data_IF_891320721617
#
_entry.id   IF_891320721617
#
_cell.length_a   1.000
_cell.length_b   1.000
_cell.length_c   1.000
_cell.angle_alpha   90.00
_cell.angle_beta   90.00
_cell.angle_gamma   90.00
#
_symmetry.space_group_name_H-M   'P 1'
#
loop_
_entity.id
_entity.type
_entity.pdbx_description
1 polymer ?
#
# COMPACT_ATOMS: atom_id res chain seq x y z
N UNK A 1 38.45 24.01 12.48
CA UNK A 1 37.91 22.91 12.80
C UNK A 1 37.26 22.58 13.83
N UNK A 2 35.71 21.49 14.40
CA UNK A 2 35.13 21.06 13.21
C UNK A 2 33.73 21.38 12.78
N UNK A 3 33.05 21.04 11.45
CA UNK A 3 32.30 21.67 11.21
C UNK A 3 30.73 21.13 12.23
N UNK A 4 29.63 21.80 12.32
CA UNK A 4 28.67 21.28 12.99
C UNK A 4 28.05 19.74 12.06
N UNK A 5 27.84 18.97 12.26
CA UNK A 5 26.94 17.86 11.69
C UNK A 5 25.71 18.08 10.66
N UNK A 6 24.97 18.46 9.86
CA UNK A 6 23.85 18.56 9.81
C UNK A 6 23.32 17.53 9.66
N UNK A 7 22.26 17.31 11.01
CA UNK A 7 21.49 16.18 11.07
C UNK A 7 20.50 16.24 10.16
N UNK A 8 20.35 15.08 9.26
CA UNK A 8 20.01 14.45 8.55
C UNK A 8 17.90 14.89 8.77
N UNK A 9 17.85 15.75 8.09
CA UNK A 9 16.22 16.12 7.99
C UNK A 9 15.74 14.82 7.82
N UNK A 10 14.68 14.10 8.64
CA UNK A 10 14.17 12.70 7.81
C UNK A 10 13.00 13.57 7.30
N UNK A 11 12.79 13.55 5.83
CA UNK A 11 12.20 13.72 4.78
C UNK A 11 11.05 12.88 5.37
N UNK A 12 9.70 13.81 5.99
CA UNK A 12 8.84 13.63 5.68
C UNK A 12 7.69 13.47 4.83
N UNK A 13 7.22 12.47 4.56
CA UNK A 13 6.58 12.56 3.05
C UNK A 13 4.98 12.49 3.10
N UNK A 14 4.69 13.72 2.15
CA UNK A 14 3.56 14.49 1.89
C UNK A 14 2.14 13.52 2.38
N UNK A 15 1.13 14.02 3.06
CA UNK A 15 0.32 13.27 3.51
C UNK A 15 -0.56 12.94 2.52
N UNK A 16 -0.47 14.30 1.61
CA UNK A 16 -1.47 13.75 0.21
C UNK A 16 -1.49 13.20 -0.69
N UNK A 17 -0.03 12.13 -0.73
CA UNK A 17 0.12 10.89 -0.99
C UNK A 17 -1.02 9.88 -0.65
N UNK A 18 -0.98 9.65 0.61
CA UNK A 18 -2.04 8.86 1.46
C UNK A 18 -3.16 8.97 1.19
N UNK A 19 -3.65 10.34 1.84
CA UNK A 19 -5.19 10.45 1.53
C UNK A 19 -5.37 12.02 1.07
N UNK A 20 -6.45 12.31 0.64
CA UNK A 20 -6.89 13.50 -0.39
C UNK A 20 -7.49 14.21 0.69
N UNK A 21 -7.60 15.72 0.38
CA UNK A 21 -8.26 16.43 0.68
C UNK A 21 -9.54 16.54 1.56
N UNK A 22 -10.30 15.45 0.94
CA UNK A 22 -11.59 14.95 1.57
C UNK A 22 -11.47 13.77 2.81
N UNK A 23 -10.22 13.18 2.68
CA UNK A 23 -9.65 12.18 3.72
C UNK A 23 -9.65 10.99 3.06
N UNK A 24 -10.03 10.58 2.12
CA UNK A 24 -10.24 9.47 1.33
C UNK A 24 -8.75 8.96 1.13
N UNK A 25 -8.60 7.28 1.17
CA UNK A 25 -7.17 7.10 0.59
C UNK A 25 -6.96 7.13 -0.55
N UNK A 26 -5.74 7.49 -1.31
CA UNK A 26 -5.55 7.87 -2.56
C UNK A 26 -6.05 6.30 -3.23
N UNK A 27 -5.83 6.61 -4.88
CA UNK A 27 -5.77 5.43 -5.66
C UNK A 27 -4.22 4.46 -5.46
N UNK A 28 -3.13 5.60 -5.33
CA UNK A 28 -2.26 5.04 -5.34
C UNK A 28 -1.85 4.15 -3.99
N UNK A 29 -2.00 4.83 -2.79
CA UNK A 29 -2.25 4.10 -1.43
C UNK A 29 -3.07 3.15 -1.40
N UNK A 30 -4.56 2.85 -2.03
CA UNK A 30 -4.96 1.89 -1.90
C UNK A 30 -4.66 0.71 -2.66
N UNK A 31 -3.83 1.08 -3.62
CA UNK A 31 -3.22 -0.24 -4.93
C UNK A 31 -2.23 -0.54 -3.90
N UNK A 32 -1.10 -0.05 -3.19
CA UNK A 32 0.03 -0.41 -2.45
C UNK A 32 -0.20 -1.36 -1.24
N UNK A 33 -1.78 -0.70 -0.51
CA UNK A 33 -2.33 -1.79 0.61
C UNK A 33 -2.91 -3.10 0.12
N UNK A 34 -3.42 -3.19 -1.44
CA UNK A 34 -4.10 -4.97 -1.72
C UNK A 34 -2.64 -5.35 -2.17
N UNK A 35 -1.48 -4.59 -2.36
CA UNK A 35 -0.48 -5.46 -2.66
C UNK A 35 0.29 -6.47 -1.21
N UNK A 36 0.32 -5.27 -0.23
CA UNK A 36 0.73 -5.58 0.89
C UNK A 36 -0.22 -6.82 1.61
N UNK A 37 -1.79 -6.26 1.60
CA UNK A 37 -2.67 -7.80 1.60
C UNK A 37 -2.44 -8.82 0.89
N UNK A 38 -1.72 -8.63 -0.32
CA UNK A 38 -1.79 -10.19 -1.09
C UNK A 38 -0.60 -10.63 -1.30
N UNK A 39 0.44 -9.80 -0.69
CA UNK A 39 1.66 -10.56 -0.08
C UNK A 39 1.62 -11.23 1.40
N UNK A 40 0.92 -11.02 1.84
CA UNK A 40 0.61 -11.39 3.57
C UNK A 40 -0.52 -12.56 3.27
N UNK A 41 -1.44 -12.60 2.50
CA UNK A 41 -2.45 -13.61 2.16
C UNK A 41 -2.27 -15.45 1.87
N UNK A 42 -1.12 -14.47 1.01
CA UNK A 42 -0.31 -15.91 0.44
C UNK A 42 -1.00 -16.69 -0.34
N UNK A 43 -2.08 -16.01 -1.34
CA UNK A 43 -3.31 -16.30 -1.96
C UNK A 43 -4.82 -16.23 -1.77
N UNK A 44 -4.67 -16.21 -0.24
CA UNK A 44 -6.15 -16.23 -0.17
C UNK A 44 -7.19 -14.85 -0.25
N UNK A 45 -7.97 -14.59 0.42
CA UNK A 45 -8.79 -13.35 0.26
C UNK A 45 -9.23 -13.32 1.40
N UNK A 46 -8.52 -13.23 2.42
CA UNK A 46 -8.71 -12.84 3.79
C UNK A 46 -7.49 -12.82 4.60
N UNK A 47 -7.06 -11.85 5.76
CA UNK A 47 -5.72 -12.71 6.97
C UNK A 47 -6.27 -13.39 7.63
N UNK A 48 -6.32 -14.14 7.78
CA UNK A 48 -5.93 -14.91 9.21
C UNK A 48 -5.26 -13.97 10.11
N UNK A 49 -5.59 -14.26 11.80
CA UNK A 49 -5.01 -14.01 12.30
C UNK A 49 -3.40 -14.14 12.38
N UNK A 50 -3.18 -14.96 12.37
CA UNK A 50 -1.42 -15.27 11.99
C UNK A 50 -1.00 -14.27 11.06
N UNK A 51 -1.65 -14.50 10.15
CA UNK A 51 -1.05 -13.83 8.63
C UNK A 51 -0.82 -11.95 9.11
N UNK A 52 -2.06 -11.67 9.59
CA UNK A 52 -2.46 -9.93 9.96
C UNK A 52 -1.05 -10.38 10.82
N UNK A 53 -0.62 -11.22 12.07
CA UNK A 53 0.40 -10.96 13.01
C UNK A 53 2.08 -11.22 12.09
N UNK A 54 1.90 -11.59 11.36
CA UNK A 54 3.05 -11.37 10.73
C UNK A 54 3.52 -10.24 9.89
N UNK A 55 2.20 -9.67 9.43
CA UNK A 55 2.03 -8.46 8.73
C UNK A 55 2.24 -7.49 9.75
N UNK A 56 2.39 -7.37 10.92
CA UNK A 56 2.36 -6.37 12.07
C UNK A 56 3.92 -6.43 12.73
N UNK A 57 4.47 -7.64 12.34
CA UNK A 57 5.80 -8.24 13.02
C UNK A 57 6.87 -7.80 11.72
N UNK A 58 6.44 -7.64 10.47
CA UNK A 58 7.12 -7.34 9.34
C UNK A 58 7.75 -5.50 9.64
N UNK A 59 6.27 -5.11 10.21
CA UNK A 59 6.00 -3.47 10.12
C UNK A 59 7.28 -3.13 11.40
N UNK A 60 6.92 -3.81 12.85
CA UNK A 60 7.11 -3.52 13.96
C UNK A 60 8.15 -4.38 14.66
N UNK A 61 9.44 -4.44 13.86
CA UNK A 61 10.53 -5.13 14.69
C UNK A 61 10.58 -6.55 14.77
N UNK A 62 9.42 -7.38 14.65
CA UNK A 62 9.11 -8.61 14.95
C UNK A 62 7.95 -8.87 15.98
N UNK A 63 8.02 -7.23 16.30
CA UNK A 63 6.74 -7.31 17.21
C UNK A 63 5.41 -7.67 16.82
N UNK A 64 4.72 -8.12 16.85
CA UNK A 64 3.28 -8.20 16.45
C UNK A 64 2.26 -8.04 17.66
N UNK A 65 1.01 -8.00 16.79
CA UNK A 65 -0.16 -8.06 17.55
C UNK A 65 -0.49 -8.32 18.76
N UNK A 66 -1.03 -7.77 20.31
CA UNK A 66 -1.52 -8.58 21.62
C UNK A 66 -2.62 -9.38 20.95
N UNK A 67 -3.06 -10.62 21.62
CA UNK A 67 -4.36 -10.88 21.62
C UNK A 67 -5.68 -9.63 21.67
N UNK A 68 -5.39 -8.54 22.80
CA UNK A 68 -6.46 -7.16 22.75
C UNK A 68 -6.11 -6.68 21.34
N UNK A 69 -5.38 -6.10 20.71
CA UNK A 69 -4.72 -5.38 19.74
C UNK A 69 -5.84 -6.29 18.31
N UNK A 70 -5.58 -7.87 18.42
CA UNK A 70 -6.45 -8.60 17.08
C UNK A 70 -8.10 -8.51 17.19
N UNK A 71 -8.25 -8.35 18.89
CA UNK A 71 -9.54 -8.64 19.03
C UNK A 71 -10.19 -7.48 18.61
N UNK A 72 -9.44 -6.10 19.04
CA UNK A 72 -10.13 -4.89 18.62
C UNK A 72 -10.21 -5.07 16.70
N UNK A 73 -9.27 -5.16 16.36
CA UNK A 73 -9.43 -5.38 14.45
C UNK A 73 -10.52 -6.19 14.22
N UNK A 74 -11.04 -7.46 14.61
CA UNK A 74 -11.98 -7.89 14.50
C UNK A 74 -13.37 -7.43 15.02
N UNK A 75 -13.40 -6.26 15.80
CA UNK A 75 -14.39 -5.85 15.99
C UNK A 75 -14.92 -4.55 15.47
N UNK A 76 -13.95 -3.74 14.94
CA UNK A 76 -13.90 -2.47 14.56
C UNK A 76 -13.92 -2.89 12.56
N UNK A 77 -13.14 -3.57 12.36
CA UNK A 77 -12.70 -3.51 11.13
C UNK A 77 -13.64 -5.15 10.19
N UNK A 78 -13.63 -5.14 8.76
CA UNK A 78 -14.52 -6.36 8.05
C UNK A 78 -13.76 -7.06 7.92
N UNK A 79 -14.43 -8.68 8.51
CA UNK A 79 -13.28 -10.07 8.92
C UNK A 79 -14.82 -10.60 8.41
N UNK A 80 -14.16 -11.85 8.11
CA UNK A 80 -15.41 -13.04 7.29
C UNK A 80 -15.46 -14.04 8.35
N UNK A 81 -16.61 -14.75 8.24
CA UNK A 81 -16.79 -15.69 8.90
C UNK A 81 -16.21 -16.45 9.72
N UNK A 82 -14.79 -16.71 9.44
CA UNK A 82 -13.52 -17.14 10.10
C UNK A 82 -12.99 -15.96 11.19
N UNK A 83 -13.31 -14.90 11.03
CA UNK A 83 -12.41 -13.57 11.21
C UNK A 83 -11.33 -13.24 10.80
N UNK A 84 -11.04 -13.97 9.21
CA UNK A 84 -9.91 -13.35 8.42
C UNK A 84 -10.52 -11.70 8.21
N UNK A 85 -9.36 -10.63 8.32
CA UNK A 85 -9.60 -9.42 8.28
C UNK A 85 -9.40 -9.38 6.20
N UNK A 86 -10.21 -8.94 5.62
CA UNK A 86 -10.78 -8.42 4.47
C UNK A 86 -10.44 -7.26 3.98
N UNK A 87 -10.06 -7.77 2.61
CA UNK A 87 -9.33 -6.67 2.10
C UNK A 87 -9.70 -5.12 2.24
N UNK A 88 -10.94 -5.10 1.83
CA UNK A 88 -12.02 -3.82 2.50
C UNK A 88 -11.77 -3.44 3.97
N UNK A 89 -11.42 -4.20 5.15
CA UNK A 89 -11.46 -4.26 6.45
C UNK A 89 -9.60 -3.63 6.92
N UNK A 90 -8.68 -4.41 6.18
CA UNK A 90 -7.56 -4.05 6.04
C UNK A 90 -7.62 -2.35 5.70
N UNK A 91 -8.03 -2.19 4.40
CA UNK A 91 -8.01 -0.62 3.93
C UNK A 91 -8.52 0.33 4.95
N UNK A 92 -9.34 -0.07 5.40
CA UNK A 92 -10.22 0.81 6.58
C UNK A 92 -9.62 0.89 7.74
N UNK A 93 -8.69 0.04 8.06
CA UNK A 93 -7.52 0.05 8.91
C UNK A 93 -6.36 0.73 9.35
N UNK A 94 -5.98 0.62 7.93
CA UNK A 94 -4.84 2.05 7.04
C UNK A 94 -5.44 3.51 7.08
N UNK A 95 -6.82 3.42 7.08
CA UNK A 95 -7.34 4.59 6.96
C UNK A 95 -7.22 4.97 7.86
N UNK A 96 -7.64 4.71 8.92
CA UNK A 96 -8.03 5.29 10.05
C UNK A 96 -6.55 5.83 11.06
N UNK A 97 -5.88 4.69 10.71
CA UNK A 97 -4.36 5.13 11.33
C UNK A 97 -4.34 6.12 10.28
N UNK A 98 -4.12 5.96 9.62
CA UNK A 98 -3.43 7.59 8.19
C UNK A 98 -4.12 8.77 8.48
N UNK A 99 -5.42 8.32 8.99
CA UNK A 99 -6.28 9.72 9.16
C UNK A 99 -5.78 10.65 10.61
N UNK A 100 -5.30 9.64 11.58
CA UNK A 100 -5.03 9.86 13.08
C UNK A 100 -3.35 10.24 12.81
N UNK A 101 -2.06 9.52 12.21
CA UNK A 101 -1.27 9.29 12.34
C UNK A 101 -0.54 9.17 11.16
N UNK A 102 -0.50 9.58 9.75
CA UNK A 102 0.34 9.66 8.78
C UNK A 102 1.65 9.09 8.54
N UNK A 103 2.22 9.19 9.85
CA UNK A 103 3.94 9.29 10.23
C UNK A 103 3.92 7.94 10.37
N UNK A 104 3.35 7.04 11.13
CA UNK A 104 3.41 5.58 11.21
C UNK A 104 2.89 4.89 10.48
N UNK A 105 2.20 5.40 9.28
CA UNK A 105 2.06 5.11 7.52
C UNK A 105 3.30 4.93 7.22
N UNK A 106 3.47 5.64 6.87
CA UNK A 106 5.02 6.07 5.99
C UNK A 106 6.06 5.05 6.76
N UNK A 107 6.27 4.79 8.12
CA UNK A 107 7.10 4.21 8.83
C UNK A 107 6.96 2.84 8.53
N UNK A 108 5.73 2.37 8.01
CA UNK A 108 5.49 0.62 7.25
C UNK A 108 5.50 0.64 6.11
N UNK A 109 5.55 2.20 5.27
CA UNK A 109 6.02 2.00 3.69
C UNK A 109 7.40 1.94 3.86
N UNK A 110 7.85 2.50 4.44
CA UNK A 110 9.32 2.29 4.20
C UNK A 110 9.88 0.73 4.43
N UNK A 111 9.37 0.11 5.76
CA UNK A 111 9.58 -1.13 5.47
C UNK A 111 9.08 -2.22 5.02
N UNK A 112 7.88 -1.79 4.68
CA UNK A 112 7.75 -2.56 3.30
C UNK A 112 8.37 -2.58 1.84
N UNK A 113 9.04 -1.27 1.43
CA UNK A 113 9.74 -1.23 0.18
C UNK A 113 8.53 -0.56 -0.76
N UNK A 114 7.39 0.11 -0.35
CA UNK A 114 6.34 0.99 -0.77
C UNK A 114 6.31 2.23 -1.52
N UNK A 115 7.33 2.82 -0.63
CA UNK A 115 7.87 4.63 -0.99
C UNK A 115 7.64 5.01 -2.36
N UNK A 116 8.55 3.78 -2.86
CA UNK A 116 8.12 4.43 -4.39
C UNK A 116 7.20 3.90 -5.23
N UNK A 117 6.37 3.53 -4.98
CA UNK A 117 4.92 3.33 -5.57
C UNK A 117 3.87 4.13 -5.36
N UNK A 118 4.30 5.30 -4.01
CA UNK A 118 3.14 6.69 -3.46
C UNK A 118 4.01 7.69 -4.05
N UNK A 119 5.37 7.67 -4.24
CA UNK A 119 5.95 8.89 -4.43
C UNK A 119 5.73 9.48 -6.14
N UNK A 120 4.83 8.35 -7.21
CA UNK A 120 5.58 8.47 -8.62
C UNK A 120 6.59 8.30 -8.91
N UNK A 121 8.09 8.61 -8.55
CA UNK A 121 9.03 7.92 -8.83
C UNK A 121 9.25 6.56 -9.05
N UNK A 122 8.25 5.69 -9.48
CA UNK A 122 8.02 4.60 -9.56
C UNK A 122 8.84 3.67 -10.28
N UNK A 123 9.90 2.56 -10.00
CA UNK A 123 10.06 1.57 -10.59
C UNK A 123 9.18 0.31 -11.16
N UNK A 124 9.23 -0.73 -11.69
CA UNK A 124 8.86 -1.69 -11.84
C UNK A 124 7.77 -2.06 -10.67
N UNK A 125 6.61 -2.55 -10.46
CA UNK A 125 5.73 -2.67 -9.81
C UNK A 125 5.75 -4.10 -9.30
N UNK A 126 6.60 -4.82 -9.92
CA UNK A 126 6.56 -6.65 -9.50
C UNK A 126 8.42 -6.54 -8.99
N UNK A 127 9.37 -5.81 -8.97
CA UNK A 127 10.59 -6.16 -8.67
C UNK A 127 11.38 -4.80 -8.47
N UNK A 128 10.95 -3.07 -8.35
CA UNK A 128 11.54 -1.77 -7.99
C UNK A 128 12.47 -1.37 -9.11
N UNK A 129 12.54 -2.19 -10.21
CA UNK A 129 13.78 -1.52 -11.28
C UNK A 129 12.73 -0.29 -11.96
N UNK A 130 13.87 0.16 -12.80
CA UNK A 130 13.21 1.11 -13.71
C UNK A 130 11.98 0.72 -14.37
N UNK A 131 11.13 1.49 -14.51
CA UNK A 131 10.08 1.14 -15.57
C UNK A 131 10.14 1.63 -16.70
N UNK A 132 9.45 0.74 -17.99
CA UNK A 132 9.74 1.69 -19.09
C UNK A 132 7.90 1.79 -19.53
N UNK A 133 7.26 0.85 -19.32
CA UNK A 133 5.37 0.79 -19.50
C UNK A 133 4.90 0.72 -18.57
N UNK A 134 3.34 0.85 -18.59
CA UNK A 134 2.50 1.18 -17.72
C UNK A 134 1.70 0.22 -17.96
N UNK A 135 0.47 -0.55 -17.55
CA UNK A 135 -0.85 -1.34 -17.16
C UNK A 135 -1.91 -0.74 -18.83
N UNK A 136 -1.94 -1.15 -19.34
CA UNK A 136 -2.65 -0.22 -20.73
C UNK A 136 -3.72 -0.40 -19.91
N UNK A 137 -4.49 -1.03 -18.96
CA UNK A 137 -6.06 -0.87 -18.29
C UNK A 137 -5.64 0.33 -17.47
N UNK A 138 -5.19 0.23 -15.93
CA UNK A 138 -5.15 1.11 -15.63
C UNK A 138 -4.43 2.05 -15.59
N UNK A 139 -3.57 2.41 -15.99
CA UNK A 139 -2.26 3.16 -16.46
C UNK A 139 -1.61 3.55 -14.75
N UNK A 140 -1.95 3.09 -13.52
CA UNK A 140 -1.65 3.38 -12.30
C UNK A 140 -0.54 2.50 -11.95
N UNK A 141 -0.42 1.43 -12.59
CA UNK A 141 0.87 0.87 -12.40
C UNK A 141 2.18 1.02 -13.67
N UNK A 142 3.16 0.65 -13.50
CA UNK A 142 4.76 0.54 -13.79
C UNK A 142 5.50 -0.65 -13.91
N UNK A 143 5.97 -1.24 -15.31
CA UNK A 143 6.99 -2.51 -15.13
C UNK A 143 8.05 -1.76 -16.10
N UNK A 144 9.06 -2.84 -15.61
CA UNK A 144 10.21 -2.43 -16.48
C UNK A 144 10.10 -3.81 -17.54
N UNK A 145 9.52 -4.80 -17.47
CA UNK A 145 9.34 -5.92 -18.73
C UNK A 145 7.62 -6.37 -18.37
N UNK A 146 7.15 -6.85 -19.70
CA UNK A 146 6.05 -7.69 -19.78
C UNK A 146 5.71 -9.16 -18.71
N UNK A 147 6.82 -9.61 -18.55
CA UNK A 147 7.15 -10.53 -17.54
C UNK A 147 6.59 -9.75 -15.94
N UNK A 148 7.08 -9.29 -15.44
CA UNK A 148 7.23 -8.29 -14.40
C UNK A 148 5.04 -7.69 -14.03
N UNK A 149 4.89 -7.51 -15.79
CA UNK A 149 3.76 -6.73 -15.72
C UNK A 149 2.37 -8.51 -16.12
N UNK A 150 2.70 -9.78 -16.18
CA UNK A 150 2.33 -10.94 -15.87
C UNK A 150 2.63 -11.54 -14.31
N UNK A 151 3.76 -11.07 -13.87
CA UNK A 151 3.74 -11.68 -12.80
C UNK A 151 3.06 -10.98 -11.81
N UNK A 152 2.58 -9.65 -11.35
CA UNK A 152 1.76 -9.15 -10.79
C UNK A 152 0.32 -8.88 -11.50
N UNK A 153 -0.10 -9.45 -12.24
CA UNK A 153 -1.19 -9.84 -12.69
C UNK A 153 -2.15 -10.90 -12.19
N UNK A 154 -1.07 -12.22 -12.66
CA UNK A 154 -1.48 -13.49 -11.58
C UNK A 154 -1.72 -13.24 -10.02
N UNK A 155 -0.21 -12.52 -9.58
CA UNK A 155 0.00 -12.29 -8.23
C UNK A 155 -1.35 -10.85 -7.50
N UNK A 156 -2.67 -11.07 -8.33
CA UNK A 156 -3.91 -10.45 -7.82
C UNK A 156 -4.30 -8.88 -8.55
N UNK A 157 -3.32 -7.84 -9.47
CA UNK A 157 -3.10 -7.03 -10.50
C UNK A 157 -4.94 -7.40 -10.63
N UNK A 158 -5.05 -8.04 -11.83
CA UNK A 158 -6.30 -8.39 -12.52
C UNK A 158 -7.35 -8.69 -11.57
N UNK A 159 -7.63 -8.20 -10.42
CA UNK A 159 -8.57 -8.43 -9.68
C UNK A 159 -8.86 -7.36 -9.27
N UNK A 160 -7.61 -6.45 -9.12
CA UNK A 160 -7.69 -4.97 -8.58
C UNK A 160 -7.71 -3.95 -9.50
N UNK A 161 -7.39 -4.26 -11.16
CA UNK A 161 -6.80 -3.02 -12.39
C UNK A 161 -8.79 -2.70 -12.54
N UNK A 162 -8.56 -1.50 -12.72
CA UNK A 162 -9.93 -0.75 -13.12
C UNK A 162 -9.71 0.30 -13.70
N UNK A 163 -10.24 0.21 -15.17
CA UNK A 163 -9.79 1.00 -16.07
C UNK A 163 -9.77 2.41 -15.95
N UNK A 164 -9.24 2.84 -15.99
CA UNK A 164 -8.67 4.81 -15.68
C UNK A 164 -9.92 5.19 -16.48
N UNK A 165 -10.54 5.78 -16.07
CA UNK A 165 -11.48 7.36 -16.39
C UNK A 165 -10.73 8.23 -17.28
N UNK A 166 -11.21 8.42 -18.58
CA UNK A 166 -10.19 8.88 -19.54
C UNK A 166 -10.93 10.59 -19.05
N UNK A 167 -10.10 11.23 -18.72
CA UNK A 167 -9.95 12.86 -18.18
C UNK A 167 -10.52 13.26 -19.89
N UNK A 168 -11.67 14.08 -19.88
CA UNK A 168 -12.02 14.09 -21.23
C UNK A 168 -11.01 15.47 -21.89
N UNK A 169 -10.63 15.66 -23.12
CA UNK A 169 -9.33 16.17 -23.65
C UNK A 169 -10.10 17.73 -23.77
N UNK A 170 -9.21 18.19 -23.27
CA UNK A 170 -8.82 20.00 -22.56
C UNK A 170 -9.05 20.29 -24.26
N UNK A 171 -9.75 20.29 -25.09
CA UNK A 171 -9.13 21.25 -25.93
C UNK A 171 -8.62 23.16 -25.63
N UNK A 172 -7.38 22.59 -26.58
CA UNK A 172 -6.88 24.03 -26.72
C UNK A 172 -7.34 24.60 -27.97
N UNK A 173 -7.91 25.76 -27.51
CA UNK A 173 -8.07 26.80 -28.90
C UNK A 173 -7.34 28.15 -28.90
#
# INVERSE_FOLDING_TARGET
MPAKAAAAQKEELPRALLINEKGELTPAFIHALKRIFQKFAEGGNTLSSEQLNNFSKACNDGKGFTPNELNEIHMYFECDENKGLTTRGFCDMYHTQTSAEPSETWKDMRKLGFVSHLTGKGGCYACGKESKTACARCLCVRYCSKECQTDDWKAGHKRACKPKKAAAPVAEE
#
